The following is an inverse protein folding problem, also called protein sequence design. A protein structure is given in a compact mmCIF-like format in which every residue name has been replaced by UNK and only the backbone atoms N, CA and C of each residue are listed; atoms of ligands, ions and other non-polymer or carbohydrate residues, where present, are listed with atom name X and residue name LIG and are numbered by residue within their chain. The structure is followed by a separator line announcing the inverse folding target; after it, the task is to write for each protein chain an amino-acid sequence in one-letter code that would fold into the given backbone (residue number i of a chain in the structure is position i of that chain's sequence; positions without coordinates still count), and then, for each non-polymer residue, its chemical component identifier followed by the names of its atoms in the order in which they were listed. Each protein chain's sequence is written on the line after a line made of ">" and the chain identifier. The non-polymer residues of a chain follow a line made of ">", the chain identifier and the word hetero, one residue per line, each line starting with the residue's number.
data_IF_726686276386
#
_entry.id   IF_726686276386
#
_cell.length_a   1.000
_cell.length_b   1.000
_cell.length_c   1.000
_cell.angle_alpha   90.00
_cell.angle_beta   90.00
_cell.angle_gamma   90.00
#
_symmetry.space_group_name_H-M   'P 1'
#
loop_
_entity.id
_entity.type
_entity.pdbx_description
1 polymer ?
#
# COMPACT_ATOMS: atom_id res chain seq x y z
N UNK A 1 -69.80 -13.98 20.27
CA UNK A 1 -68.92 -14.91 20.33
C UNK A 1 -68.14 -13.63 19.11
N UNK A 2 -67.34 -12.71 19.58
CA UNK A 2 -66.32 -12.61 18.88
C UNK A 2 -64.98 -11.43 19.57
N UNK A 3 -63.76 -12.37 19.28
CA UNK A 3 -62.07 -12.70 20.19
C UNK A 3 -61.76 -11.13 18.95
N UNK A 4 -61.16 -10.57 19.41
CA UNK A 4 -60.03 -9.34 18.64
C UNK A 4 -58.65 -10.00 19.43
N UNK A 5 -58.46 -10.39 18.53
CA UNK A 5 -56.87 -10.69 18.48
C UNK A 5 -55.89 -9.81 18.18
N UNK A 6 -55.25 -8.98 18.96
CA UNK A 6 -54.33 -7.89 18.70
C UNK A 6 -53.00 -8.73 17.97
N UNK A 7 -52.64 -8.28 17.27
CA UNK A 7 -51.34 -8.84 16.59
C UNK A 7 -50.59 -7.32 16.88
N UNK A 8 -49.64 -7.99 17.80
CA UNK A 8 -48.31 -6.85 18.49
C UNK A 8 -47.16 -7.21 17.50
N UNK A 9 -46.77 -6.69 16.47
CA UNK A 9 -45.35 -6.79 15.89
C UNK A 9 -44.58 -5.90 16.38
N UNK A 10 -44.40 -6.59 16.95
CA UNK A 10 -42.30 -5.75 17.65
C UNK A 10 -41.62 -5.62 16.69
N UNK A 11 -41.67 -4.42 15.35
CA UNK A 11 -40.04 -3.99 14.55
C UNK A 11 -39.28 -3.99 15.72
N UNK A 12 -38.14 -5.04 15.78
CA UNK A 12 -36.97 -4.96 16.30
C UNK A 12 -36.56 -4.32 14.40
N UNK A 13 -35.49 -3.14 14.79
CA UNK A 13 -34.71 -2.92 13.65
C UNK A 13 -33.39 -3.44 13.99
N UNK A 14 -32.72 -4.38 13.91
CA UNK A 14 -31.24 -4.45 14.46
C UNK A 14 -30.79 -3.82 12.99
N UNK A 15 -29.66 -2.54 13.56
CA UNK A 15 -29.19 -1.74 13.61
C UNK A 15 -27.39 -2.80 13.38
N UNK A 16 -27.10 -3.41 12.45
CA UNK A 16 -25.62 -4.06 12.31
C UNK A 16 -25.33 -3.11 11.52
N UNK A 17 -24.45 -2.45 12.49
CA UNK A 17 -23.37 -1.47 11.68
C UNK A 17 -22.47 -2.57 11.13
N UNK A 18 -22.46 -3.33 10.05
CA UNK A 18 -21.31 -3.53 9.09
C UNK A 18 -20.31 -2.69 9.57
N UNK A 19 -19.05 -3.24 10.67
CA UNK A 19 -17.46 -2.25 10.34
C UNK A 19 -17.21 -2.77 9.05
N UNK A 20 -17.51 -1.98 8.05
CA UNK A 20 -16.36 -2.16 6.91
C UNK A 20 -14.98 -2.26 7.17
N UNK A 21 -14.43 -3.94 7.44
CA UNK A 21 -13.05 -3.61 7.74
C UNK A 21 -12.42 -2.91 6.73
N UNK A 22 -12.31 -2.01 7.20
CA UNK A 22 -10.91 -1.37 6.48
C UNK A 22 -9.93 -2.00 5.61
N UNK A 23 -10.12 -2.53 4.43
CA UNK A 23 -9.09 -2.72 3.52
C UNK A 23 -7.78 -1.80 3.44
N UNK A 24 -7.39 -2.70 4.34
CA UNK A 24 -5.59 -2.22 4.67
C UNK A 24 -4.91 -2.48 3.51
N UNK A 25 -5.02 -1.40 2.30
CA UNK A 25 -4.01 -1.76 1.37
C UNK A 25 -2.54 -1.38 1.55
N UNK A 26 -1.30 -2.26 0.68
CA UNK A 26 -0.12 -2.20 1.09
C UNK A 26 0.28 -0.88 0.91
N UNK A 27 1.31 -0.20 1.43
CA UNK A 27 2.01 1.31 0.75
C UNK A 27 3.16 0.48 -0.35
N UNK A 28 3.09 -0.26 -0.03
CA UNK A 28 4.20 -0.83 -1.11
C UNK A 28 4.52 -2.40 -1.23
N UNK A 29 4.19 -2.64 -2.89
CA UNK A 29 4.52 -4.10 -3.69
C UNK A 29 5.82 -4.33 -4.10
N UNK A 30 6.40 -5.21 -3.63
CA UNK A 30 7.51 -5.83 -4.48
C UNK A 30 7.36 -7.20 -5.00
N UNK A 31 7.45 -7.70 -6.20
CA UNK A 31 7.59 -8.68 -6.86
C UNK A 31 8.97 -9.25 -7.40
N UNK A 32 8.62 -10.35 -7.02
CA UNK A 32 10.03 -11.33 -7.48
C UNK A 32 9.19 -12.75 -8.45
N UNK A 33 9.55 -12.64 -9.55
CA UNK A 33 8.89 -14.24 -10.56
C UNK A 33 10.04 -14.60 -10.65
N UNK A 34 9.84 -16.15 -10.54
CA UNK A 34 10.37 -17.13 -10.49
C UNK A 34 10.41 -17.99 -11.76
N UNK A 35 11.19 -18.57 -12.53
CA UNK A 35 11.69 -19.71 -13.55
C UNK A 35 12.48 -20.71 -12.94
N UNK A 36 12.12 -21.55 -13.82
CA UNK A 36 12.77 -23.11 -13.81
C UNK A 36 14.00 -22.16 -14.09
N UNK A 37 14.86 -23.36 -14.24
CA UNK A 37 16.76 -22.95 -15.11
C UNK A 37 16.44 -23.32 -16.14
N UNK A 38 17.03 -22.79 -17.44
CA UNK A 38 17.16 -22.75 -18.35
C UNK A 38 18.33 -23.92 -19.03
N UNK A 39 18.39 -25.24 -18.65
CA UNK A 39 19.09 -26.09 -18.61
C UNK A 39 18.80 -27.19 -19.46
N UNK A 40 17.90 -27.09 -19.91
CA UNK A 40 17.12 -28.54 -20.50
C UNK A 40 16.34 -29.80 -19.91
N UNK A 41 16.32 -29.33 -19.23
CA UNK A 41 15.49 -30.24 -18.09
C UNK A 41 13.97 -29.57 -18.61
N UNK A 42 13.02 -30.81 -17.73
CA UNK A 42 11.67 -30.35 -18.04
C UNK A 42 11.27 -29.14 -17.35
N UNK A 43 10.50 -28.43 -18.03
CA UNK A 43 9.83 -27.12 -17.73
C UNK A 43 11.27 -26.24 -17.89
N UNK A 44 12.35 -26.22 -18.58
CA UNK A 44 13.24 -25.12 -18.55
C UNK A 44 13.01 -23.39 -19.25
N UNK A 45 12.82 -22.60 -18.36
CA UNK A 45 12.85 -21.57 -18.60
C UNK A 45 10.97 -21.17 -18.11
N UNK A 46 9.89 -22.28 -18.02
CA UNK A 46 8.77 -21.71 -17.57
C UNK A 46 8.63 -21.26 -16.18
N UNK A 47 7.21 -20.22 -16.21
CA UNK A 47 7.22 -19.67 -14.83
C UNK A 47 6.71 -20.77 -13.90
N UNK A 48 6.86 -20.48 -12.51
CA UNK A 48 7.11 -21.69 -11.38
C UNK A 48 6.42 -20.73 -9.75
N UNK A 49 5.39 -19.70 -10.65
CA UNK A 49 5.18 -18.70 -9.22
C UNK A 49 5.78 -17.51 -9.34
N UNK A 50 5.66 -16.82 -8.39
CA UNK A 50 6.24 -15.57 -7.84
C UNK A 50 6.58 -15.30 -6.17
N UNK A 51 7.18 -14.38 -5.73
CA UNK A 51 7.06 -13.81 -4.18
C UNK A 51 6.59 -12.52 -4.29
N UNK A 52 5.40 -12.62 -3.89
CA UNK A 52 4.70 -10.97 -3.76
C UNK A 52 4.75 -10.51 -2.00
N UNK A 53 5.33 -9.50 -2.17
CA UNK A 53 5.50 -8.58 -0.51
C UNK A 53 4.50 -7.54 -0.79
N UNK A 54 3.92 -7.40 0.42
CA UNK A 54 3.06 -6.35 0.70
C UNK A 54 3.67 -5.65 2.10
N UNK A 55 4.37 -4.86 1.64
CA UNK A 55 5.03 -3.71 2.58
C UNK A 55 3.92 -2.84 3.05
N UNK A 56 3.64 -2.98 4.53
CA UNK A 56 2.82 -2.07 5.25
C UNK A 56 3.76 -1.26 6.28
N UNK A 57 4.26 0.20 5.65
CA UNK A 57 4.56 1.21 6.84
C UNK A 57 3.74 1.48 7.40
N UNK A 58 4.09 1.37 8.88
CA UNK A 58 2.73 2.47 9.94
C UNK A 58 4.22 3.43 10.41
N UNK A 59 4.22 4.69 9.67
CA UNK A 59 4.46 5.56 10.87
C UNK A 59 4.02 5.73 12.16
N UNK A 60 4.69 5.18 13.25
CA UNK A 60 4.03 6.10 14.89
C UNK A 60 5.01 6.93 14.46
N UNK A 61 4.61 8.01 15.04
CA UNK A 61 4.70 9.93 15.26
C UNK A 61 5.26 9.31 16.47
N UNK A 62 6.65 9.51 16.85
CA UNK A 62 7.34 9.73 18.33
C UNK A 62 7.35 11.00 18.79
N UNK A 63 6.08 11.51 19.67
CA UNK A 63 6.78 12.80 20.02
C UNK A 63 7.77 12.68 21.06
N UNK A 64 8.63 13.80 21.10
CA UNK A 64 9.92 14.35 21.76
C UNK A 64 10.54 13.44 21.64
N UNK A 65 11.57 13.67 20.63
CA UNK A 65 13.36 13.41 20.57
C UNK A 65 13.91 12.34 19.47
N UNK A 66 13.14 11.56 18.62
CA UNK A 66 13.68 10.95 17.78
C UNK A 66 12.17 10.59 16.77
N UNK A 67 11.91 10.57 15.19
CA UNK A 67 11.33 9.57 14.66
C UNK A 67 12.07 7.86 14.48
N UNK A 68 10.97 7.25 15.13
CA UNK A 68 11.28 5.72 14.48
C UNK A 68 10.21 5.41 13.89
N UNK A 69 10.85 5.01 12.51
CA UNK A 69 9.78 4.15 11.95
C UNK A 69 9.55 2.71 12.28
N UNK A 70 8.10 2.27 11.90
CA UNK A 70 8.22 0.61 12.88
C UNK A 70 7.01 -0.25 11.27
N UNK A 71 7.79 -0.47 10.20
CA UNK A 71 7.08 -1.21 9.26
C UNK A 71 6.63 -2.74 9.75
N UNK A 72 5.35 -2.91 9.71
CA UNK A 72 4.62 -3.97 9.19
C UNK A 72 5.44 -4.99 8.01
N UNK A 73 5.69 -6.15 7.84
CA UNK A 73 5.69 -6.56 6.57
C UNK A 73 5.11 -8.05 6.28
N UNK A 74 4.01 -7.99 5.63
CA UNK A 74 3.50 -8.98 5.42
C UNK A 74 4.01 -9.61 4.26
N UNK A 75 4.39 -10.42 3.88
CA UNK A 75 5.24 -11.24 2.20
C UNK A 75 4.37 -12.55 2.13
N UNK A 76 3.85 -12.80 0.97
CA UNK A 76 3.37 -14.55 0.65
C UNK A 76 4.62 -14.51 -0.68
N UNK A 77 4.88 -15.79 -0.36
CA UNK A 77 5.62 -16.62 -1.47
C UNK A 77 4.32 -17.68 -2.09
N UNK A 78 4.65 -17.46 -2.98
CA UNK A 78 3.37 -18.58 -4.03
C UNK A 78 3.90 -19.33 -4.86
N UNK A 79 4.45 -20.31 -4.79
CA UNK A 79 5.04 -21.64 -6.02
C UNK A 79 4.16 -22.03 -6.28
N UNK A 80 3.65 -21.50 -7.98
CA UNK A 80 3.09 -22.57 -8.60
C UNK A 80 3.41 -23.81 -9.89
N UNK A 81 3.48 -25.14 -9.80
CA UNK A 81 3.64 -25.66 -10.68
C UNK A 81 2.45 -26.13 -11.52
N UNK A 82 1.46 -25.92 -11.28
CA UNK A 82 0.65 -26.11 -11.99
C UNK A 82 0.54 -25.57 -13.63
N UNK A 83 0.69 -24.70 -14.09
CA UNK A 83 0.44 -24.28 -15.26
C UNK A 83 1.86 -24.49 -15.91
N UNK A 84 3.07 -25.37 -15.33
CA UNK A 84 4.02 -25.98 -16.22
C UNK A 84 3.79 -27.15 -17.21
N UNK A 85 4.29 -26.98 -18.47
CA UNK A 85 3.95 -27.66 -19.38
C UNK A 85 4.39 -29.34 -18.86
N UNK A 86 3.17 -30.21 -19.13
CA UNK A 86 3.30 -31.72 -18.40
C UNK A 86 3.92 -31.83 -17.25
N UNK A 87 3.00 -31.24 -16.25
CA UNK A 87 2.92 -31.41 -14.73
C UNK A 87 2.56 -32.68 -14.58
N UNK A 88 1.17 -32.97 -14.79
CA UNK A 88 0.39 -34.57 -14.44
C UNK A 88 1.13 -35.49 -14.77
N UNK A 89 2.52 -35.20 -15.68
CA UNK A 89 3.16 -36.25 -16.11
C UNK A 89 4.69 -36.26 -15.42
N UNK A 90 4.73 -35.40 -14.87
CA UNK A 90 6.04 -34.99 -14.58
C UNK A 90 6.82 -34.34 -13.50
N UNK A 91 5.64 -33.76 -13.21
CA UNK A 91 5.92 -33.28 -11.42
C UNK A 91 6.50 -34.48 -10.85
N UNK A 92 5.61 -35.17 -10.16
CA UNK A 92 5.52 -36.46 -9.15
C UNK A 92 6.85 -37.10 -9.68
N UNK A 93 8.07 -37.13 -8.55
CA UNK A 93 9.15 -37.33 -8.40
C UNK A 93 10.26 -36.28 -9.45
N UNK A 94 9.87 -35.16 -9.67
CA UNK A 94 10.56 -33.82 -9.92
C UNK A 94 11.50 -33.57 -8.82
N UNK A 95 13.01 -32.77 -9.28
CA UNK A 95 13.10 -31.84 -8.27
C UNK A 95 12.76 -31.08 -7.45
N UNK A 96 11.44 -30.37 -8.40
CA UNK A 96 10.51 -29.54 -7.61
C UNK A 96 9.16 -29.71 -6.56
N UNK A 97 9.25 -31.40 -6.55
CA UNK A 97 8.22 -31.77 -5.32
C UNK A 97 9.18 -31.36 -4.03
N UNK A 98 9.19 -30.70 -3.48
CA UNK A 98 10.22 -30.74 -2.27
C UNK A 98 9.64 -29.06 -1.13
N UNK A 99 9.73 -29.26 -0.01
CA UNK A 99 9.49 -28.06 0.59
C UNK A 99 10.97 -26.82 0.23
N UNK A 100 10.64 -25.88 0.33
CA UNK A 100 11.24 -24.33 0.28
C UNK A 100 12.24 -23.87 0.96
N UNK A 101 13.25 -23.70 1.21
CA UNK A 101 13.69 -22.81 2.51
C UNK A 101 13.74 -21.06 1.54
N UNK A 102 13.47 -19.71 1.68
CA UNK A 102 13.10 -18.88 1.06
C UNK A 102 14.18 -17.60 1.88
N UNK A 103 14.74 -16.69 1.38
CA UNK A 103 15.92 -16.15 1.68
C UNK A 103 14.94 -14.86 1.33
N UNK A 104 16.08 -13.16 1.51
CA UNK A 104 15.72 -11.98 1.45
C UNK A 104 17.08 -11.90 1.54
N UNK A 105 17.90 -11.28 0.37
CA UNK A 105 19.52 -11.17 0.39
C UNK A 105 20.10 -12.42 0.92
N UNK A 106 20.66 -12.07 1.84
CA UNK A 106 21.64 -13.59 2.62
C UNK A 106 20.85 -13.74 3.99
N UNK A 107 19.74 -13.49 4.41
CA UNK A 107 18.85 -14.04 5.51
C UNK A 107 17.75 -14.96 5.59
N UNK A 108 16.97 -16.05 5.79
CA UNK A 108 15.70 -17.14 5.71
C UNK A 108 15.20 -16.44 6.22
N UNK A 109 14.06 -16.08 5.26
CA UNK A 109 12.84 -15.46 5.77
C UNK A 109 11.94 -16.45 5.97
N UNK A 110 11.27 -17.76 5.96
CA UNK A 110 10.70 -18.42 6.38
C UNK A 110 10.85 -20.16 5.56
N UNK A 111 10.00 -20.68 5.73
CA UNK A 111 9.93 -22.40 4.63
C UNK A 111 8.01 -22.10 4.04
N UNK A 112 8.34 -22.58 2.55
CA UNK A 112 7.16 -22.78 1.71
C UNK A 112 7.26 -24.07 1.79
N UNK A 113 6.05 -24.94 2.73
CA UNK A 113 5.65 -25.87 2.63
C UNK A 113 5.28 -26.75 1.40
N UNK A 114 5.21 -27.71 0.82
CA UNK A 114 5.06 -27.99 -0.77
C UNK A 114 3.60 -29.48 -0.56
N UNK A 115 2.42 -29.21 -0.97
CA UNK A 115 1.51 -30.30 -0.93
C UNK A 115 1.83 -31.08 -2.15
N UNK A 116 0.58 -31.94 -2.07
CA UNK A 116 0.70 -33.21 -2.73
C UNK A 116 0.19 -32.71 -4.42
N UNK A 117 -0.55 -31.80 -4.21
CA UNK A 117 -1.41 -30.74 -5.85
C UNK A 117 -0.46 -29.90 -5.90
N UNK A 118 0.76 -30.18 -5.95
CA UNK A 118 1.61 -29.28 -6.73
C UNK A 118 1.47 -27.71 -6.53
N UNK A 119 1.03 -26.88 -5.46
CA UNK A 119 0.83 -25.78 -5.37
C UNK A 119 2.02 -26.09 -3.70
N UNK A 120 2.56 -24.81 -3.89
CA UNK A 120 3.78 -24.39 -2.87
C UNK A 120 2.82 -22.79 -2.30
N UNK A 121 2.17 -22.71 -1.68
CA UNK A 121 1.49 -21.19 -1.38
C UNK A 121 1.96 -21.52 0.56
N UNK A 122 2.87 -20.36 0.70
CA UNK A 122 3.06 -19.81 1.92
C UNK A 122 2.69 -18.60 2.43
N UNK A 123 2.23 -18.15 3.31
CA UNK A 123 1.82 -16.62 3.84
C UNK A 123 2.70 -16.76 5.10
N UNK A 124 3.81 -16.41 4.61
CA UNK A 124 4.90 -16.01 5.98
C UNK A 124 4.67 -14.36 6.49
N UNK A 125 4.52 -14.29 7.31
CA UNK A 125 3.53 -12.85 8.32
C UNK A 125 5.05 -12.68 8.87
N UNK A 126 5.47 -11.77 9.07
CA UNK A 126 6.56 -11.39 9.64
C UNK A 126 6.45 -9.95 10.33
N UNK A 127 5.71 -9.98 11.51
CA UNK A 127 5.41 -8.84 12.40
C UNK A 127 6.79 -8.52 13.15
N UNK A 128 7.36 -7.44 12.58
CA UNK A 128 8.82 -6.72 13.29
C UNK A 128 8.24 -6.01 14.51
N UNK A 129 6.59 -5.71 14.59
CA UNK A 129 6.48 -5.45 15.86
C UNK A 129 6.89 -6.28 17.48
N UNK A 130 7.95 -5.83 17.70
CA UNK A 130 8.31 -6.56 19.46
C UNK A 130 7.68 -5.71 20.19
N UNK A 131 6.73 -6.88 21.11
CA UNK A 131 5.96 -5.82 21.99
C UNK A 131 6.67 -4.53 22.84
N UNK A 132 7.52 -4.97 23.14
CA UNK A 132 8.83 -4.08 23.28
C UNK A 132 10.19 -4.05 22.54
N UNK A 133 10.20 -2.69 22.55
CA UNK A 133 11.67 -2.10 21.59
C UNK A 133 12.54 -3.22 22.37
N UNK A 134 13.19 -4.16 20.85
CA UNK A 134 14.40 -4.92 21.39
C UNK A 134 15.36 -4.09 21.79
N UNK A 135 16.24 -4.53 23.20
CA UNK A 135 17.20 -4.38 23.85
C UNK A 135 17.82 -4.96 22.89
N UNK A 136 17.94 -5.82 22.17
CA UNK A 136 18.88 -6.54 20.77
C UNK A 136 18.72 -6.34 19.67
N UNK A 137 20.26 -5.48 18.91
CA UNK A 137 20.21 -5.56 17.75
C UNK A 137 19.41 -6.18 16.75
N UNK A 138 18.46 -6.17 15.86
CA UNK A 138 18.07 -6.98 14.81
C UNK A 138 19.28 -7.69 14.45
N UNK A 139 18.68 -9.15 14.79
CA UNK A 139 19.78 -10.31 13.87
C UNK A 139 20.91 -9.77 13.09
N UNK A 140 22.11 -9.94 13.32
CA UNK A 140 23.23 -9.89 12.47
C UNK A 140 23.11 -10.27 11.39
N UNK A 141 22.57 -10.03 9.74
CA UNK A 141 22.29 -10.51 8.98
C UNK A 141 21.04 -10.33 7.88
N UNK A 142 19.46 -10.11 9.40
CA UNK A 142 18.68 -9.94 8.77
C UNK A 142 18.69 -8.35 7.68
N UNK A 143 17.37 -8.90 6.58
CA UNK A 143 17.58 -7.43 5.93
C UNK A 143 17.62 -5.96 6.28
N UNK A 144 17.63 -5.25 6.22
CA UNK A 144 17.56 -3.48 6.58
C UNK A 144 15.85 -3.81 6.09
N UNK A 145 15.18 -2.64 6.18
CA UNK A 145 13.67 -2.77 5.63
C UNK A 145 14.03 -3.29 3.66
N UNK A 146 13.02 -4.00 3.60
CA UNK A 146 13.01 -4.84 2.12
C UNK A 146 12.78 -3.49 1.21
N UNK A 147 14.10 -3.59 0.34
CA UNK A 147 13.75 -2.50 -0.76
C UNK A 147 13.76 -3.79 -2.09
N UNK A 148 13.49 -2.09 -3.31
CA UNK A 148 13.77 -2.64 -4.86
C UNK A 148 15.36 -3.01 -4.94
N UNK A 149 15.29 -4.17 -5.41
CA UNK A 149 16.95 -5.13 -6.00
C UNK A 149 17.02 -5.88 -4.92
N UNK A 150 16.43 -5.83 -3.62
CA UNK A 150 16.87 -6.80 -2.73
C UNK A 150 16.43 -8.64 -3.64
N UNK A 151 17.31 -9.35 -3.03
CA UNK A 151 17.54 -10.55 -3.64
C UNK A 151 16.57 -11.48 -2.92
N UNK A 152 15.64 -12.18 -3.79
CA UNK A 152 14.80 -13.53 -3.41
C UNK A 152 15.60 -14.53 -3.70
N UNK A 153 16.11 -15.52 -2.98
CA UNK A 153 16.54 -16.96 -3.21
C UNK A 153 15.95 -17.84 -2.82
N UNK A 154 16.02 -18.58 -3.09
CA UNK A 154 14.73 -19.98 -2.87
C UNK A 154 15.90 -20.94 -2.78
N UNK A 155 16.23 -22.03 -1.90
CA UNK A 155 16.76 -23.10 -1.57
C UNK A 155 15.54 -24.77 -1.50
N UNK A 156 16.38 -25.45 -2.00
CA UNK A 156 15.77 -26.79 -1.44
C UNK A 156 15.46 -26.89 -0.04
N UNK A 157 14.44 -26.88 0.54
CA UNK A 157 14.24 -27.00 2.52
C UNK A 157 15.96 -28.23 3.22
N UNK A 158 15.85 -27.51 4.29
CA UNK A 158 17.13 -27.79 4.99
C UNK A 158 16.45 -29.13 5.59
N UNK A 159 16.86 -30.18 5.93
CA UNK A 159 16.59 -31.08 6.94
C UNK A 159 16.14 -30.58 8.07
N UNK A 160 16.83 -29.87 8.72
CA UNK A 160 16.51 -28.72 9.98
C UNK A 160 15.66 -27.24 9.68
N UNK A 161 14.58 -26.92 10.09
CA UNK A 161 14.15 -25.80 9.36
C UNK A 161 14.90 -24.59 10.33
N UNK A 162 16.07 -23.95 9.44
CA UNK A 162 16.35 -22.96 9.89
C UNK A 162 15.84 -21.75 10.84
N UNK A 163 16.21 -21.02 11.60
CA UNK A 163 16.31 -19.64 12.40
C UNK A 163 15.97 -18.44 11.40
N UNK A 164 14.79 -17.62 11.42
CA UNK A 164 14.83 -16.59 10.82
C UNK A 164 15.90 -15.42 11.17
N UNK A 165 16.40 -14.64 10.01
CA UNK A 165 17.85 -14.89 9.55
C UNK A 165 19.35 -15.19 9.78
N UNK A 166 18.54 -16.87 9.71
CA UNK A 166 19.86 -17.66 9.14
C UNK A 166 20.79 -17.52 8.22
N UNK A 167 22.02 -17.65 7.92
CA UNK A 167 22.82 -17.15 6.72
C UNK A 167 22.21 -18.04 5.73
N UNK A 168 22.68 -18.09 4.19
CA UNK A 168 22.47 -18.75 3.09
C UNK A 168 22.71 -20.00 2.98
N UNK A 169 22.50 -21.15 2.83
CA UNK A 169 22.91 -22.35 3.03
C UNK A 169 23.95 -22.40 1.51
N UNK A 170 24.97 -23.48 1.81
CA UNK A 170 26.29 -23.59 0.51
C UNK A 170 25.35 -23.95 -0.45
N UNK A 171 26.16 -23.53 -1.87
CA UNK A 171 25.19 -23.99 -2.94
C UNK A 171 24.86 -22.94 -3.84
N UNK A 172 24.16 -23.36 -5.18
CA UNK A 172 23.31 -22.19 -5.69
C UNK A 172 21.79 -22.29 -5.63
N UNK A 173 21.36 -21.25 -5.23
CA UNK A 173 19.71 -21.19 -5.05
C UNK A 173 18.36 -22.33 -6.41
N UNK A 174 17.91 -22.73 -6.04
CA UNK A 174 16.66 -23.01 -7.15
C UNK A 174 15.92 -21.55 -8.24
N UNK A 175 15.56 -21.08 -6.77
CA UNK A 175 15.20 -19.46 -8.01
C UNK A 175 15.81 -18.92 -7.41
N UNK A 176 15.72 -17.47 -8.18
CA UNK A 176 16.84 -16.21 -7.55
C UNK A 176 16.28 -15.35 -8.84
N UNK A 177 15.60 -14.23 -7.82
CA UNK A 177 15.07 -13.23 -8.43
C UNK A 177 15.41 -11.60 -7.85
N UNK A 178 15.32 -10.45 -8.75
CA UNK A 178 15.55 -9.40 -7.95
C UNK A 178 14.04 -9.13 -7.21
N UNK A 179 14.25 -8.51 -5.82
CA UNK A 179 12.71 -7.62 -6.16
C UNK A 179 12.55 -6.51 -6.87
N UNK A 180 11.59 -6.67 -8.01
CA UNK A 180 11.28 -5.58 -8.70
C UNK A 180 9.49 -4.62 -8.16
N UNK A 181 9.91 -3.24 -7.90
CA UNK A 181 8.20 -2.85 -7.50
C UNK A 181 7.41 -3.37 -8.49
N UNK A 182 6.43 -4.00 -7.92
CA UNK A 182 4.85 -4.38 -8.54
C UNK A 182 4.37 -3.35 -9.25
N UNK A 183 4.28 -2.43 -8.79
CA UNK A 183 3.56 -0.86 -9.05
C UNK A 183 4.35 -0.36 -9.82
N UNK A 184 4.18 0.28 -11.18
CA UNK A 184 4.49 1.16 -11.59
C UNK A 184 3.96 2.45 -11.13
N UNK A 185 5.33 3.09 -10.61
CA UNK A 185 4.98 4.17 -10.05
C UNK A 185 4.21 5.54 -10.82
N UNK A 186 2.98 5.44 -10.11
CA UNK A 186 2.03 6.06 -11.31
C UNK A 186 0.72 5.51 -10.80
N UNK A 187 0.06 4.25 -10.94
CA UNK A 187 -0.44 3.91 -11.28
C UNK A 187 -1.37 3.69 -9.51
N UNK A 188 -1.97 5.28 -9.26
CA UNK A 188 -2.89 5.14 -8.35
C UNK A 188 -3.60 4.31 -7.75
N UNK A 189 -4.66 4.14 -8.94
CA UNK A 189 -5.87 3.06 -8.92
C UNK A 189 -5.63 1.79 -8.83
N UNK A 190 -4.27 1.34 -8.58
CA UNK A 190 -3.82 -0.41 -8.65
C UNK A 190 -4.20 -1.56 -9.27
N UNK A 191 -4.64 -0.96 -11.50
CA UNK A 191 -5.18 -1.81 -12.11
C UNK A 191 -3.61 -2.46 -12.51
N UNK A 192 -2.40 -2.09 -12.40
CA UNK A 192 -1.30 -2.15 -13.04
C UNK A 192 -0.76 -1.75 -14.58
N UNK A 193 -1.33 -0.67 -14.84
CA UNK A 193 -0.84 0.11 -15.47
C UNK A 193 -0.76 2.13 -15.17
N UNK A 194 -0.11 2.39 -15.45
CA UNK A 194 -0.12 3.80 -15.87
C UNK A 194 -0.84 4.75 -16.37
N UNK A 195 -1.77 5.35 -16.34
CA UNK A 195 -3.00 5.36 -17.71
C UNK A 195 -3.55 6.83 -17.52
N UNK A 196 -4.38 6.93 -18.53
CA UNK A 196 -5.50 7.97 -18.15
C UNK A 196 -6.64 7.89 -17.01
N UNK A 197 -6.82 6.60 -16.40
CA UNK A 197 -7.68 5.87 -15.44
C UNK A 197 -7.50 6.47 -14.03
N UNK A 198 -5.73 6.68 -13.69
CA UNK A 198 -5.21 6.90 -12.66
C UNK A 198 -5.10 8.54 -12.45
N UNK A 199 -5.38 9.30 -13.68
CA UNK A 199 -5.14 10.81 -13.45
C UNK A 199 -6.34 11.18 -12.78
N UNK A 200 -7.36 10.73 -13.12
CA UNK A 200 -8.73 11.43 -11.88
C UNK A 200 -8.24 11.33 -10.31
N UNK A 201 -7.39 10.06 -10.31
CA UNK A 201 -7.10 9.49 -8.26
C UNK A 201 -6.63 10.52 -8.07
N UNK A 202 -5.16 10.62 -9.33
CA UNK A 202 -4.28 11.62 -8.92
C UNK A 202 -4.26 13.22 -8.17
N UNK A 203 -5.00 13.36 -9.42
CA UNK A 203 -6.08 14.72 -9.20
C UNK A 203 -6.74 15.27 -8.07
N UNK A 204 -7.54 14.01 -7.81
CA UNK A 204 -8.38 14.23 -6.53
C UNK A 204 -7.18 14.90 -4.91
N UNK A 205 -5.94 14.21 -5.41
CA UNK A 205 -5.72 14.36 -3.52
C UNK A 205 -4.13 15.30 -4.11
N UNK A 206 -3.97 15.94 -5.65
CA UNK A 206 -2.90 16.90 -6.19
C UNK A 206 -2.96 18.32 -4.99
N UNK A 207 -2.02 18.46 -4.19
CA UNK A 207 -1.70 19.34 -2.97
C UNK A 207 -0.58 19.66 -3.00
N UNK A 208 -0.02 20.63 -4.11
CA UNK A 208 1.49 20.94 -4.11
C UNK A 208 1.87 21.77 -2.77
N UNK A 209 0.67 22.30 -2.42
CA UNK A 209 0.40 23.17 -0.67
C UNK A 209 0.88 22.60 0.48
N UNK A 210 0.11 21.25 0.49
CA UNK A 210 0.11 20.94 1.80
C UNK A 210 -0.89 21.10 2.59
N UNK A 211 -1.99 21.80 2.09
CA UNK A 211 -3.15 21.98 2.68
C UNK A 211 -3.90 20.88 3.12
N UNK A 212 -4.62 19.40 2.56
CA UNK A 212 -4.97 18.68 2.97
C UNK A 212 -4.45 17.89 4.30
N UNK A 213 -3.21 18.06 4.72
CA UNK A 213 -2.11 17.08 5.55
C UNK A 213 -1.37 16.28 4.78
N UNK A 214 -0.78 15.19 5.63
CA UNK A 214 0.32 14.23 4.88
C UNK A 214 -0.85 13.24 4.49
N UNK A 215 -0.49 13.31 2.81
CA UNK A 215 -1.01 12.40 1.65
C UNK A 215 -0.05 11.10 2.30
N UNK A 216 -0.04 10.15 2.52
CA UNK A 216 0.88 9.06 2.52
C UNK A 216 0.52 8.10 1.73
N UNK A 217 1.73 7.86 0.90
CA UNK A 217 1.59 6.19 -0.17
C UNK A 217 1.06 6.48 -1.33
N UNK A 218 1.22 5.59 -2.23
CA UNK A 218 0.93 5.46 -3.29
C UNK A 218 -1.18 5.45 -3.87
N UNK A 219 -1.58 5.18 -3.47
CA UNK A 219 -3.27 5.03 -3.32
C UNK A 219 -3.62 7.01 -3.25
N UNK A 220 -2.79 7.62 -2.33
CA UNK A 220 -3.01 9.17 -2.61
C UNK A 220 -2.20 9.78 -3.10
N UNK A 221 -1.69 9.23 -4.04
CA UNK A 221 -0.86 9.77 -5.21
C UNK A 221 0.71 10.42 -4.63
N UNK A 222 1.32 9.92 -3.59
CA UNK A 222 2.29 10.35 -2.83
C UNK A 222 3.21 8.98 -3.33
N UNK A 223 4.10 9.02 -4.60
CA UNK A 223 4.92 8.54 -5.14
C UNK A 223 6.40 8.43 -4.62
N UNK A 224 6.75 9.94 -4.44
CA UNK A 224 8.32 9.99 -3.82
C UNK A 224 8.07 9.44 -2.63
N UNK A 225 7.28 9.03 -2.01
CA UNK A 225 7.12 8.74 -0.37
C UNK A 225 7.84 9.92 0.67
N UNK A 226 7.21 11.36 0.36
CA UNK A 226 7.49 12.31 0.91
C UNK A 226 5.96 12.97 1.63
N UNK A 227 4.84 12.33 1.81
CA UNK A 227 4.01 12.36 2.15
C UNK A 227 3.30 14.14 1.69
N UNK A 228 3.42 13.87 0.40
CA UNK A 228 2.91 14.56 -0.21
C UNK A 228 2.85 14.16 -1.78
N UNK A 229 1.60 14.65 -2.10
CA UNK A 229 0.65 14.31 -3.62
C UNK A 229 1.25 15.67 -4.47
N UNK A 230 2.58 16.15 -4.90
CA UNK A 230 2.69 17.26 -5.61
C UNK A 230 3.07 17.17 -6.97
N UNK A 231 4.10 18.07 -7.65
CA UNK A 231 4.87 18.22 -8.56
C UNK A 231 5.45 17.22 -9.28
N UNK A 232 6.53 16.81 -8.29
CA UNK A 232 7.17 15.39 -7.88
C UNK A 232 6.40 14.46 -8.02
N UNK A 233 5.49 14.41 -7.98
CA UNK A 233 4.98 12.86 -8.13
C UNK A 233 3.85 12.54 -9.34
N UNK A 234 3.73 13.75 -9.63
CA UNK A 234 2.71 14.11 -11.27
C UNK A 234 3.90 13.71 -12.13
N UNK A 235 4.97 14.18 -11.91
CA UNK A 235 6.49 14.08 -12.53
C UNK A 235 7.10 12.45 -12.77
N UNK A 236 6.75 11.53 -11.53
CA UNK A 236 6.55 10.10 -11.67
C UNK A 236 5.80 9.05 -12.30
N UNK A 237 4.15 10.02 -11.93
CA UNK A 237 3.44 9.70 -13.15
C UNK A 237 3.49 9.40 -14.58
N UNK A 238 4.03 11.04 -15.30
CA UNK A 238 4.17 11.10 -16.45
C UNK A 238 5.67 10.13 -16.79
N UNK A 239 6.71 10.03 -16.25
CA UNK A 239 8.24 9.37 -16.54
C UNK A 239 7.34 7.64 -16.44
N UNK A 240 6.45 7.36 -15.95
CA UNK A 240 6.01 5.64 -15.38
C UNK A 240 4.52 5.71 -16.77
N UNK A 241 4.23 6.64 -17.23
CA UNK A 241 3.33 6.63 -18.27
C UNK A 241 3.64 5.47 -19.27
N UNK A 242 2.48 4.11 -19.19
CA UNK A 242 2.63 3.25 -20.33
C UNK A 242 1.65 3.35 -21.57
N UNK A 243 0.65 4.46 -21.15
CA UNK A 243 -0.61 4.58 -22.77
C UNK A 243 0.29 5.02 -23.62
N UNK A 244 -0.15 5.32 -25.41
CA UNK A 244 0.46 5.34 -26.59
C UNK A 244 -0.15 6.49 -26.43
N UNK A 245 -0.76 6.98 -26.00
CA UNK A 245 -1.70 8.61 -25.88
C UNK A 245 -1.11 9.73 -25.38
N UNK A 246 -1.26 11.08 -25.45
CA UNK A 246 -0.62 12.31 -24.55
C UNK A 246 -1.08 12.33 -22.98
N UNK A 247 -0.24 12.03 -22.56
CA UNK A 247 -0.63 11.89 -20.97
C UNK A 247 -1.19 13.10 -20.94
N UNK A 248 -2.33 13.37 -19.70
CA UNK A 248 -3.01 14.83 -19.33
C UNK A 248 -2.38 15.84 -18.68
N UNK A 249 -2.65 17.22 -19.02
CA UNK A 249 -2.22 18.25 -18.34
C UNK A 249 -1.35 17.98 -16.96
N UNK A 250 -0.81 18.62 -16.15
CA UNK A 250 -0.33 18.45 -14.63
C UNK A 250 -1.99 19.01 -13.90
N UNK A 251 -2.45 18.12 -13.07
CA UNK A 251 -3.34 19.01 -12.37
C UNK A 251 -3.46 20.02 -11.69
N UNK A 252 -4.67 20.58 -12.03
CA UNK A 252 -4.39 22.22 -10.53
C UNK A 252 -4.45 21.67 -9.64
N UNK A 253 -3.72 22.24 -8.77
CA UNK A 253 -3.78 22.43 -7.14
C UNK A 253 -5.07 22.09 -6.64
N UNK A 254 -5.52 21.42 -5.58
CA UNK A 254 -6.90 21.19 -5.35
C UNK A 254 -7.36 22.74 -4.76
N UNK A 255 -8.43 23.32 -5.84
CA UNK A 255 -8.22 24.48 -5.60
C UNK A 255 -8.78 24.89 -4.30
N UNK A 256 -8.03 25.98 -3.81
CA UNK A 256 -8.61 26.85 -2.72
C UNK A 256 -10.06 27.08 -3.18
N UNK A 257 -10.90 26.85 -2.94
CA UNK A 257 -12.54 27.46 -3.19
C UNK A 257 -12.62 28.43 -2.53
N UNK A 258 -13.48 29.20 -3.21
CA UNK A 258 -13.28 30.86 -2.99
C UNK A 258 -14.29 30.18 -1.45
N UNK A 259 -14.36 30.80 -0.19
CA UNK A 259 -15.14 30.42 0.98
C UNK A 259 -14.90 28.93 1.25
N UNK A 260 -14.02 28.11 0.70
CA UNK A 260 -13.51 26.88 1.49
C UNK A 260 -12.12 27.33 2.34
N UNK A 261 -12.86 27.25 3.74
CA UNK A 261 -12.26 28.17 4.51
C UNK A 261 -11.53 26.92 5.60
N UNK A 262 -11.82 25.94 5.83
CA UNK A 262 -11.80 24.50 6.32
C UNK A 262 -10.68 23.90 5.58
N UNK A 263 -10.39 24.06 3.72
CA UNK A 263 -9.89 23.58 3.48
C UNK A 263 -10.71 22.29 3.45
N UNK A 264 -11.68 21.82 3.68
CA UNK A 264 -12.11 20.63 3.31
C UNK A 264 -12.69 20.01 1.66
N UNK A 265 -12.35 20.63 0.80
CA UNK A 265 -12.58 20.99 -0.50
C UNK A 265 -14.17 21.35 -0.87
N UNK A 266 -14.99 21.19 0.24
CA UNK A 266 -16.33 21.88 0.21
C UNK A 266 -16.58 23.32 0.36
N UNK A 267 -17.77 23.88 0.36
CA UNK A 267 -17.81 24.60 0.91
C UNK A 267 -19.29 24.73 1.58
N UNK A 268 -19.27 24.95 2.63
CA UNK A 268 -20.69 24.49 3.48
C UNK A 268 -20.43 24.84 5.05
N UNK A 269 -21.19 23.94 6.08
CA UNK A 269 -21.28 24.55 6.85
C UNK A 269 -20.19 24.32 7.98
N UNK A 270 -19.32 24.27 7.94
CA UNK A 270 -18.11 24.20 8.45
C UNK A 270 -17.19 25.55 8.34
N UNK A 271 -17.22 25.77 7.68
CA UNK A 271 -16.67 26.81 6.79
C UNK A 271 -17.34 28.14 7.80
N UNK A 272 -18.32 28.03 7.44
CA UNK A 272 -19.78 28.92 7.92
C UNK A 272 -19.51 29.21 9.23
N UNK A 273 -19.08 28.21 10.27
CA UNK A 273 -18.78 28.14 11.71
C UNK A 273 -17.60 28.91 11.67
N UNK A 274 -16.47 28.37 11.28
CA UNK A 274 -15.11 29.46 11.28
C UNK A 274 -15.05 30.86 11.10
N UNK A 275 -15.74 31.25 10.51
CA UNK A 275 -16.24 32.72 10.19
C UNK A 275 -17.13 32.91 11.31
N UNK A 276 -18.03 32.65 11.82
CA UNK A 276 -18.63 32.99 13.08
C UNK A 276 -18.21 33.05 14.03
N UNK A 277 -16.65 31.94 14.35
CA UNK A 277 -16.44 31.52 15.32
C UNK A 277 -14.91 33.27 15.63
N UNK A 278 -14.88 33.60 14.32
CA UNK A 278 -13.52 34.37 14.09
C UNK A 278 -14.46 35.61 13.98
N UNK A 279 -15.16 35.49 14.17
CA UNK A 279 -15.82 37.62 13.74
C UNK A 279 -15.05 38.24 14.59
N UNK A 280 -14.65 39.25 13.92
CA UNK A 280 -13.92 40.35 14.11
C UNK A 280 -12.35 40.71 13.76
N UNK A 281 -12.36 41.46 14.02
CA UNK A 281 -10.43 42.50 13.94
C UNK A 281 -9.92 40.62 14.18
N UNK A 282 -9.00 40.76 13.14
CA UNK A 282 -7.79 39.55 13.27
C UNK A 282 -6.60 39.88 12.41
N UNK A 283 -5.72 39.87 12.72
CA UNK A 283 -3.96 39.92 12.39
C UNK A 283 -3.72 38.35 11.76
N UNK A 284 -3.02 38.35 10.92
CA UNK A 284 -2.52 37.40 9.99
C UNK A 284 -3.13 36.09 10.35
N UNK A 285 -4.50 36.26 10.30
CA UNK A 285 -5.85 34.85 10.41
C UNK A 285 -5.60 34.57 8.94
N UNK A 286 -5.51 33.07 9.09
CA UNK A 286 -5.76 32.00 7.54
C UNK A 286 -7.28 32.85 7.12
N UNK A 287 -7.95 33.02 7.58
CA UNK A 287 -9.47 32.73 7.25
C UNK A 287 -9.49 34.72 6.92
N UNK A 288 -9.25 35.75 7.18
CA UNK A 288 -8.84 36.94 6.41
C UNK A 288 -8.85 36.66 4.89
N UNK A 289 -9.54 36.38 3.88
CA UNK A 289 -9.60 35.59 2.36
C UNK A 289 -9.23 37.03 1.84
N UNK A 290 -10.00 38.43 1.88
CA UNK A 290 -9.61 39.08 1.51
C UNK A 290 -8.53 40.46 2.00
N UNK A 291 -8.35 40.30 3.30
CA UNK A 291 -6.68 41.31 4.15
C UNK A 291 -7.04 42.24 3.93
N UNK A 292 -8.55 42.64 4.27
CA UNK A 292 -8.89 43.96 4.94
C UNK A 292 -8.27 44.20 6.76
N UNK A 293 -8.34 42.41 7.52
CA UNK A 293 -7.97 42.63 8.29
C UNK A 293 -9.10 42.26 9.64
N UNK A 294 -10.11 42.28 9.09
CA UNK A 294 -11.55 41.63 9.62
C UNK A 294 -12.24 40.53 8.76
N UNK A 295 -12.46 39.62 9.59
CA UNK A 295 -13.11 38.46 9.39
C UNK A 295 -14.62 38.66 9.75
N UNK A 296 -15.58 38.75 8.51
CA UNK A 296 -16.34 39.35 8.53
C UNK A 296 -17.98 38.76 7.89
N UNK A 297 -18.52 40.09 7.30
CA UNK A 297 -19.05 40.31 6.19
C UNK A 297 -19.08 39.34 5.18
N UNK A 298 -17.85 40.03 4.29
CA UNK A 298 -16.92 39.52 3.01
C UNK A 298 -16.63 38.40 3.03
N UNK A 299 -16.07 37.50 3.67
CA UNK A 299 -15.81 36.03 4.10
C UNK A 299 -17.62 35.42 4.29
N UNK A 300 -18.16 35.90 4.89
CA UNK A 300 -19.26 35.33 4.93
C UNK A 300 -20.14 34.74 3.75
N UNK A 301 -19.80 36.29 2.84
CA UNK A 301 -21.27 36.23 1.68
C UNK A 301 -20.17 35.00 0.60
N UNK A 302 -18.52 35.47 0.93
CA UNK A 302 -17.95 34.28 0.40
C UNK A 302 -18.42 32.92 0.66
N UNK A 303 -18.33 31.77 1.54
CA UNK A 303 -19.11 31.03 1.90
C UNK A 303 -20.44 30.91 1.41
N UNK A 304 -21.47 31.75 1.44
CA UNK A 304 -22.64 32.04 0.91
C UNK A 304 -22.89 31.65 -0.64
N UNK A 305 -21.65 32.31 -0.82
CA UNK A 305 -22.03 32.86 -2.82
C UNK A 305 -21.45 31.87 -3.19
N UNK A 306 -21.02 30.30 -2.60
CA UNK A 306 -19.76 28.82 -2.79
C UNK A 306 -20.31 28.50 -2.18
N UNK A 307 -21.66 28.09 -1.65
CA UNK A 307 -22.41 27.00 -0.78
C UNK A 307 -22.77 25.91 -2.10
N UNK A 308 -21.50 24.70 -1.65
CA UNK A 308 -22.53 22.87 -1.78
C UNK A 308 -23.58 22.43 -1.36
#
# INVERSE_FOLDING_TARGET
>A
MMRHVMLTAAAAIALTTTAFAQVENPDFQVRAKFRTPNDGSWAAGESVGDARFDVKSRFLQVYYGGVSRLDEYTFRVQLDFTDISGFDTHYVGSQYQVDWDVYINDGFVGRVMHDNEGLGISELKYDSRHPDPPATLIPEGFPDPVNVFDVVRVYTAAPALPEIGDPLPGGSPVFQNELIEEFARGDVNQDGHVDEDDFPFLAASYDPWHVLGDLVGPTAGDFTADNRCDLADYMVFLQNWDDSHDPPAEPLPVAFRVGDLDHDGLVGFNDLNLVLAEWGPCSNCTLDADGDGIIGFNELNEVLANWD
#
